data_IF_996794859754
#
_entry.id   IF_996794859754
#
_cell.length_a   1.000
_cell.length_b   1.000
_cell.length_c   1.000
_cell.angle_alpha   90.00
_cell.angle_beta   90.00
_cell.angle_gamma   90.00
#
_symmetry.space_group_name_H-M   'P 1'
#
loop_
_entity.id
_entity.type
_entity.pdbx_description
1 polymer ?
#
# COMPACT_ATOMS: atom_id res chain seq x y z
N UNK A 1 3.63 12.63 18.37
CA UNK A 1 3.42 12.71 16.97
C UNK A 1 4.16 12.10 15.85
N UNK A 2 4.02 11.71 15.01
CA UNK A 2 4.96 11.13 13.96
C UNK A 2 5.39 11.44 13.25
N UNK A 3 6.50 11.93 13.10
CA UNK A 3 7.56 12.55 11.46
C UNK A 3 6.86 12.44 10.67
N UNK A 4 6.90 11.37 10.45
CA UNK A 4 5.91 10.80 8.54
C UNK A 4 4.33 10.88 9.23
N UNK A 5 3.87 11.50 8.54
CA UNK A 5 2.33 11.68 8.76
C UNK A 5 1.25 10.64 7.85
N UNK A 6 0.62 9.76 8.86
CA UNK A 6 0.13 8.39 7.99
C UNK A 6 -0.94 9.01 6.79
N UNK A 7 -1.71 9.93 7.06
CA UNK A 7 -2.38 10.33 5.80
C UNK A 7 -1.84 10.64 4.30
N UNK A 8 -0.47 10.26 4.06
CA UNK A 8 0.34 10.79 3.08
C UNK A 8 0.44 9.35 2.31
N UNK A 9 -0.03 9.11 1.38
CA UNK A 9 -0.01 7.59 0.35
C UNK A 9 1.66 7.45 0.10
N UNK A 10 2.16 6.78 -0.04
CA UNK A 10 3.37 6.03 0.41
C UNK A 10 3.46 4.83 -1.17
N UNK A 11 4.80 5.00 -1.92
CA UNK A 11 5.34 3.58 -2.38
C UNK A 11 5.70 2.95 -1.75
N UNK A 12 5.34 1.48 -1.53
CA UNK A 12 6.05 0.52 -0.62
C UNK A 12 7.13 -0.33 -1.14
N UNK A 13 7.67 -1.09 -0.75
CA UNK A 13 9.14 -1.36 -1.05
C UNK A 13 9.07 -2.21 -0.10
N UNK A 14 9.41 -4.19 -0.17
CA UNK A 14 9.72 -5.07 0.82
C UNK A 14 11.66 -5.09 0.40
N UNK A 15 11.86 -5.17 2.00
CA UNK A 15 13.47 -5.45 1.76
C UNK A 15 13.63 -6.44 3.54
N UNK A 16 14.37 -7.31 2.97
CA UNK A 16 14.95 -8.42 4.19
C UNK A 16 16.16 -7.74 5.10
N UNK A 17 16.46 -6.59 4.41
CA UNK A 17 17.91 -6.13 4.86
C UNK A 17 17.70 -4.07 5.30
N UNK A 18 17.36 -3.69 6.45
CA UNK A 18 16.82 -2.22 6.18
C UNK A 18 17.63 -1.91 7.87
N UNK A 19 18.36 -1.08 7.48
CA UNK A 19 19.26 -0.14 8.75
C UNK A 19 20.62 0.21 8.77
N UNK A 20 20.79 1.26 8.91
CA UNK A 20 22.32 1.89 8.90
C UNK A 20 22.55 2.37 7.33
N UNK A 21 22.61 1.35 6.07
CA UNK A 21 22.97 1.80 5.15
C UNK A 21 21.98 1.91 3.90
N UNK A 22 20.70 1.29 4.52
CA UNK A 22 20.09 1.24 3.15
C UNK A 22 19.28 2.27 2.40
N UNK A 23 19.28 2.62 1.45
CA UNK A 23 19.02 4.24 1.01
C UNK A 23 17.89 4.07 0.22
N UNK A 24 16.97 5.09 -0.01
CA UNK A 24 15.38 4.57 -0.46
C UNK A 24 15.83 4.58 -2.37
N UNK A 25 14.88 3.86 -2.47
CA UNK A 25 15.08 2.98 -4.03
C UNK A 25 14.52 3.81 -4.89
N UNK A 26 13.55 5.36 -4.51
CA UNK A 26 13.24 6.10 -5.65
C UNK A 26 14.53 7.26 -5.77
N UNK A 27 14.65 7.81 -4.24
CA UNK A 27 15.58 8.63 -4.49
C UNK A 27 17.13 8.73 -4.29
N UNK A 28 17.22 7.58 -3.19
CA UNK A 28 18.71 7.57 -2.92
C UNK A 28 18.76 8.16 -1.87
N UNK A 29 17.72 8.81 -1.21
CA UNK A 29 17.72 9.59 -0.01
C UNK A 29 17.80 8.55 1.53
N UNK A 30 18.18 9.11 2.43
CA UNK A 30 18.34 8.66 3.59
C UNK A 30 16.50 7.76 4.24
N UNK A 31 17.23 6.52 4.96
CA UNK A 31 15.57 6.32 5.21
C UNK A 31 15.85 6.29 6.97
N UNK A 32 14.54 6.72 7.48
CA UNK A 32 14.56 6.64 9.27
C UNK A 32 13.44 5.70 9.25
N UNK A 33 13.40 4.82 10.44
CA UNK A 33 12.64 4.29 10.98
C UNK A 33 11.86 4.63 11.92
N UNK A 34 10.44 4.70 11.53
CA UNK A 34 9.13 4.62 12.61
C UNK A 34 8.32 3.68 12.66
N UNK A 35 7.49 3.97 13.64
CA UNK A 35 6.55 3.39 14.30
C UNK A 35 5.26 3.70 14.14
N UNK A 36 4.27 3.08 13.16
CA UNK A 36 3.42 2.82 12.80
C UNK A 36 2.39 1.78 13.00
N UNK A 37 0.78 2.12 12.92
CA UNK A 37 0.02 1.35 12.90
C UNK A 37 -0.47 0.81 11.39
N UNK A 38 0.08 -0.27 10.56
CA UNK A 38 -0.03 -1.12 9.14
C UNK A 38 -1.14 -2.07 9.30
N UNK A 39 -1.94 -2.54 8.22
CA UNK A 39 -3.13 -3.29 8.48
C UNK A 39 -3.05 -4.06 7.47
N UNK A 40 -2.78 -5.39 8.22
CA UNK A 40 -2.03 -6.67 7.47
C UNK A 40 -2.81 -7.96 7.01
N UNK A 41 -2.60 -8.46 5.76
CA UNK A 41 -3.63 -9.71 5.75
C UNK A 41 -3.13 -10.65 5.61
N UNK A 42 -3.52 -11.60 5.87
CA UNK A 42 -2.71 -13.24 6.01
C UNK A 42 -4.20 -13.99 5.60
N UNK A 43 -3.36 -15.52 4.66
CA UNK A 43 -4.19 -16.59 4.91
C UNK A 43 -3.78 -17.27 5.94
N UNK A 44 -4.94 -17.70 6.53
CA UNK A 44 -5.27 -18.67 7.85
C UNK A 44 -6.47 -19.62 7.23
N UNK A 45 -5.93 -21.25 6.68
CA UNK A 45 -7.30 -22.25 6.88
C UNK A 45 -7.66 -21.97 5.78
N UNK A 46 -7.42 -21.09 5.02
CA UNK A 46 -7.74 -20.61 3.35
C UNK A 46 -9.08 -19.43 3.40
N UNK A 47 -9.45 -19.44 4.01
CA UNK A 47 -9.50 -17.64 4.67
C UNK A 47 -8.39 -16.52 4.91
N UNK A 48 -8.70 -15.74 4.28
CA UNK A 48 -8.33 -14.21 4.22
C UNK A 48 -8.50 -13.48 5.40
N UNK A 49 -7.50 -13.59 6.82
CA UNK A 49 -8.00 -12.67 7.59
C UNK A 49 -7.04 -11.30 7.71
N UNK A 50 -7.49 -10.23 8.00
CA UNK A 50 -6.84 -8.97 8.61
C UNK A 50 -6.73 -8.37 9.88
N UNK A 51 -5.23 -8.62 10.62
CA UNK A 51 -4.60 -7.97 11.70
C UNK A 51 -4.50 -6.52 11.35
N UNK A 52 -4.59 -5.82 12.72
CA UNK A 52 -3.99 -4.36 12.65
C UNK A 52 -2.42 -4.55 13.79
N UNK A 53 -1.24 -4.25 13.18
CA UNK A 53 -0.36 -4.08 13.31
C UNK A 53 0.52 -2.90 14.12
N UNK A 54 1.12 -2.67 15.07
CA UNK A 54 1.69 -1.69 15.43
C UNK A 54 3.42 -1.51 15.75
N UNK A 55 4.08 -1.17 14.44
CA UNK A 55 5.62 -1.79 14.98
C UNK A 55 6.47 -0.74 13.76
N UNK A 56 7.65 -1.11 14.31
CA UNK A 56 8.59 0.05 13.78
C UNK A 56 9.89 -0.34 12.26
N UNK A 57 9.02 -1.75 11.83
CA UNK A 57 9.30 -2.31 10.50
C UNK A 57 9.29 -0.74 9.51
N UNK A 58 8.57 0.10 9.28
CA UNK A 58 8.67 0.70 8.52
C UNK A 58 9.76 1.75 8.65
N UNK A 59 10.29 1.99 7.20
CA UNK A 59 11.93 2.61 7.22
C UNK A 59 11.61 4.04 6.03
N UNK A 60 10.71 5.08 6.68
CA UNK A 60 10.32 5.90 5.79
C UNK A 60 11.66 6.87 5.34
N UNK A 61 11.36 7.23 3.96
CA UNK A 61 12.10 8.45 2.88
C UNK A 61 11.67 10.19 3.46
N UNK A 62 12.82 10.65 3.96
CA UNK A 62 12.59 11.93 4.43
C UNK A 62 12.68 12.81 2.81
N UNK A 63 12.94 12.27 1.60
CA UNK A 63 12.99 13.19 0.15
C UNK A 63 11.58 12.83 -0.31
N UNK A 64 10.99 11.92 -0.08
CA UNK A 64 9.94 11.36 -1.47
C UNK A 64 8.61 10.31 -0.28
N UNK A 65 8.15 10.27 -0.95
CA UNK A 65 6.50 9.33 -0.14
C UNK A 65 6.99 7.71 -1.29
N UNK A 66 7.86 7.45 -0.08
CA UNK A 66 8.49 5.93 -0.20
C UNK A 66 8.72 5.67 1.27
N UNK A 67 8.11 4.07 1.47
CA UNK A 67 8.37 3.28 2.57
C UNK A 67 8.92 2.14 1.92
N UNK A 68 9.63 1.67 2.89
CA UNK A 68 10.74 0.31 2.91
C UNK A 68 10.14 -0.37 3.94
N UNK A 69 9.58 -1.65 3.76
CA UNK A 69 9.32 -2.61 5.23
C UNK A 69 10.24 -3.81 5.59
N UNK A 70 10.39 -4.02 6.54
CA UNK A 70 11.22 -4.86 6.92
C UNK A 70 10.19 -6.05 7.30
N UNK A 71 11.05 -6.96 6.06
CA UNK A 71 10.40 -8.31 6.10
C UNK A 71 9.92 -9.14 7.16
N UNK A 72 11.16 -9.17 8.12
CA UNK A 72 11.67 -9.89 9.27
C UNK A 72 10.38 -9.35 10.18
N UNK A 73 10.26 -8.12 10.29
CA UNK A 73 9.27 -7.60 11.44
C UNK A 73 8.28 -7.66 11.32
N UNK A 74 7.46 -7.58 10.16
CA UNK A 74 6.27 -7.93 9.79
C UNK A 74 5.94 -9.41 9.84
N UNK A 75 6.93 -10.62 9.34
CA UNK A 75 6.95 -11.68 9.58
C UNK A 75 6.81 -12.56 11.04
N UNK A 76 7.47 -11.84 11.58
CA UNK A 76 7.59 -12.19 13.32
C UNK A 76 6.02 -11.68 13.74
N UNK A 77 5.61 -10.31 13.30
CA UNK A 77 4.24 -10.17 13.78
C UNK A 77 2.99 -11.01 13.50
N UNK A 78 2.94 -11.25 12.15
CA UNK A 78 2.45 -12.62 11.70
C UNK A 78 2.43 -14.18 12.27
N UNK A 79 3.71 -14.22 12.62
CA UNK A 79 3.81 -15.48 13.60
C UNK A 79 3.57 -15.20 15.36
N UNK A 80 3.47 -14.08 15.70
CA UNK A 80 2.68 -13.80 16.89
C UNK A 80 1.13 -14.02 16.75
N UNK A 81 0.60 -13.74 15.75
CA UNK A 81 -0.56 -13.49 15.51
C UNK A 81 -1.40 -15.05 14.87
N UNK A 82 -0.29 -15.76 14.02
CA UNK A 82 -1.13 -17.05 13.67
C UNK A 82 -0.59 -18.13 14.37
N UNK A 83 0.42 -18.38 15.45
CA UNK A 83 0.97 -19.52 15.69
C UNK A 83 1.70 -19.98 14.62
N UNK A 84 1.62 -19.45 13.42
CA UNK A 84 2.25 -20.14 12.13
C UNK A 84 3.89 -19.72 11.79
N UNK A 85 4.98 -20.72 11.88
CA UNK A 85 6.19 -20.20 11.25
C UNK A 85 6.38 -19.63 10.15
N UNK A 86 5.49 -19.91 9.24
CA UNK A 86 5.12 -19.82 7.81
C UNK A 86 3.85 -19.54 7.07
N UNK A 87 3.11 -17.84 7.77
CA UNK A 87 2.68 -17.64 6.88
C UNK A 87 2.65 -17.45 5.44
N UNK A 88 1.83 -18.27 4.53
CA UNK A 88 1.94 -18.77 3.24
C UNK A 88 1.65 -17.76 2.63
N UNK A 89 0.89 -16.34 2.85
CA UNK A 89 0.03 -15.08 1.83
C UNK A 89 0.62 -14.05 2.87
N UNK A 90 1.73 -13.08 3.03
CA UNK A 90 1.83 -11.83 4.12
C UNK A 90 1.32 -10.89 3.06
N UNK A 91 0.62 -9.33 3.23
CA UNK A 91 0.37 -8.91 2.72
C UNK A 91 -0.05 -7.33 3.74
N UNK A 92 0.94 -6.46 3.55
CA UNK A 92 0.49 -5.40 3.98
C UNK A 92 -0.39 -4.33 3.13
N UNK A 93 -1.27 -4.23 3.38
CA UNK A 93 -2.36 -3.36 2.65
C UNK A 93 -2.31 -1.83 2.00
N UNK A 94 -1.94 -0.90 3.65
CA UNK A 94 -1.48 0.02 3.90
C UNK A 94 -0.99 0.58 5.21
N UNK A 95 -1.65 1.54 5.60
CA UNK A 95 -0.82 2.68 6.86
C UNK A 95 -2.17 3.01 7.28
N UNK A 96 -2.52 2.74 8.82
CA UNK A 96 -3.82 3.19 9.24
C UNK A 96 -3.76 5.05 10.15
N UNK A 97 -4.16 5.64 9.57
CA UNK A 97 -4.63 6.88 10.22
C UNK A 97 -5.55 7.24 11.19
N UNK A 98 -4.99 6.70 12.47
CA UNK A 98 -5.53 6.89 13.41
C UNK A 98 -6.19 8.24 14.00
N UNK A 99 -5.92 9.49 13.24
CA UNK A 99 -5.99 10.70 13.29
C UNK A 99 -7.44 11.14 12.39
N UNK A 100 -7.72 10.05 11.67
CA UNK A 100 -8.66 9.96 10.81
C UNK A 100 -10.04 9.66 11.20
N UNK A 101 -10.13 9.18 12.59
CA UNK A 101 -11.12 8.13 13.58
C UNK A 101 -11.97 9.54 14.32
N UNK A 102 -13.66 9.53 13.53
CA UNK A 102 -14.52 10.50 13.41
C UNK A 102 -14.58 10.54 15.08
N UNK A 103 -14.60 12.09 15.96
CA UNK A 103 -14.42 12.15 17.11
C UNK A 103 -16.13 11.56 17.82
N UNK A 104 -16.02 10.91 19.00
CA UNK A 104 -17.08 10.54 19.37
C UNK A 104 -16.89 8.56 19.02
N UNK A 105 -16.56 8.23 18.17
CA UNK A 105 -16.16 6.68 17.73
C UNK A 105 -14.76 5.91 18.24
N UNK A 106 -14.39 6.56 19.28
CA UNK A 106 -13.13 6.24 19.64
C UNK A 106 -13.21 4.87 20.42
N UNK A 107 -14.30 4.38 20.88
CA UNK A 107 -14.48 3.75 22.26
C UNK A 107 -15.14 2.43 20.65
N UNK A 108 -15.74 2.72 19.73
CA UNK A 108 -16.16 2.17 18.68
C UNK A 108 -14.61 1.11 18.35
N UNK A 109 -15.29 -0.59 18.03
CA UNK A 109 -13.76 -0.79 17.22
C UNK A 109 -13.74 -0.78 15.32
N UNK A 110 -12.38 -0.45 15.22
CA UNK A 110 -12.24 -0.25 13.79
C UNK A 110 -12.61 -1.30 13.22
N UNK A 111 -13.23 -0.89 12.23
CA UNK A 111 -14.49 -1.87 11.46
C UNK A 111 -15.38 -2.03 11.45
N UNK A 112 -16.53 -1.28 12.84
CA UNK A 112 -17.52 -1.51 13.10
C UNK A 112 -18.41 -1.01 12.11
N UNK A 113 -19.87 -1.19 12.08
CA UNK A 113 -21.33 -0.46 11.61
C UNK A 113 -20.80 1.35 11.98
N UNK A 114 -20.76 2.10 11.23
CA UNK A 114 -20.24 3.33 11.57
C UNK A 114 -18.66 4.14 12.08
N UNK A 115 -17.67 2.84 12.10
CA UNK A 115 -16.13 3.07 12.15
C UNK A 115 -15.27 2.67 11.48
N UNK A 116 -15.25 3.37 10.08
CA UNK A 116 -14.56 2.23 9.23
C UNK A 116 -13.30 2.50 9.56
N UNK A 117 -12.17 1.35 9.33
CA UNK A 117 -10.73 1.55 9.46
C UNK A 117 -10.11 2.64 8.65
N UNK A 118 -9.12 3.79 9.22
CA UNK A 118 -8.87 4.59 8.19
C UNK A 118 -7.95 4.53 7.67
N UNK A 119 -7.76 3.49 6.61
CA UNK A 119 -6.83 2.92 5.80
C UNK A 119 -6.51 3.77 4.68
N UNK A 120 -4.87 3.98 4.77
CA UNK A 120 -3.97 4.66 3.24
C UNK A 120 -3.65 3.44 2.78
N UNK A 121 -3.62 3.48 1.61
CA UNK A 121 -3.02 2.57 0.87
C UNK A 121 -2.40 2.78 0.20
N UNK A 122 -1.17 2.08 0.07
CA UNK A 122 -0.31 2.22 -0.43
C UNK A 122 -0.06 2.48 -2.45
N UNK A 123 0.69 3.02 -2.85
CA UNK A 123 0.88 3.06 -4.37
C UNK A 123 1.11 2.61 -5.17
N UNK A 124 0.01 1.91 -6.02
CA UNK A 124 0.29 0.59 -6.94
C UNK A 124 1.20 1.27 -8.23
N UNK A 125 2.75 0.85 -8.34
CA UNK A 125 3.34 1.11 -9.69
C UNK A 125 3.17 0.92 -10.91
N UNK A 126 2.69 -0.43 -10.88
CA UNK A 126 1.81 -0.85 -11.87
C UNK A 126 0.52 -0.28 -12.30
N UNK A 127 -0.10 0.90 -11.57
CA UNK A 127 -0.73 1.54 -12.03
C UNK A 127 -0.26 2.84 -12.84
N UNK A 128 1.01 3.31 -12.49
CA UNK A 128 1.58 4.52 -12.90
C UNK A 128 1.82 4.26 -14.71
N UNK A 129 2.01 2.91 -15.22
CA UNK A 129 2.24 2.58 -16.36
C UNK A 129 0.67 2.51 -17.23
N UNK A 130 -0.27 3.30 -16.60
CA UNK A 130 -1.84 3.59 -17.04
C UNK A 130 -1.96 4.47 -18.73
N UNK A 131 -1.01 4.06 -19.66
CA UNK A 131 -0.93 5.01 -20.94
C UNK A 131 -2.44 4.96 -21.25
N UNK A 132 -3.05 6.48 -21.19
CA UNK A 132 -4.58 7.28 -21.90
C UNK A 132 -4.27 6.25 -23.28
N UNK A 133 -4.87 5.11 -23.40
CA UNK A 133 -4.88 4.51 -24.94
C UNK A 133 -6.36 5.37 -25.48
N UNK A 134 -5.56 6.33 -25.64
CA UNK A 134 -6.49 7.58 -26.56
C UNK A 134 -7.59 6.47 -27.14
N UNK A 135 -8.66 6.31 -26.77
CA UNK A 135 -10.17 6.01 -27.47
C UNK A 135 -10.40 6.79 -29.39
N UNK A 136 -9.37 6.92 -29.80
CA UNK A 136 -8.91 8.50 -30.80
C UNK A 136 -9.06 7.15 -32.63
N UNK A 137 -8.93 6.17 -32.02
CA UNK A 137 -8.64 4.83 -33.31
C UNK A 137 -9.68 4.20 -33.47
N UNK A 138 -10.65 4.00 -33.03
CA UNK A 138 -12.09 3.67 -33.50
C UNK A 138 -12.94 4.60 -34.61
N UNK A 139 -12.79 5.94 -34.35
CA UNK A 139 -13.60 6.47 -35.48
C UNK A 139 -12.40 7.42 -36.57
N UNK A 140 -11.62 7.00 -36.08
CA UNK A 140 -10.93 7.52 -37.92
C UNK A 140 -10.69 5.93 -39.00
N UNK A 141 -10.67 4.90 -38.17
CA UNK A 141 -11.30 3.26 -39.18
C UNK A 141 -12.33 3.16 -40.40
N UNK A 142 -13.28 3.84 -39.44
CA UNK A 142 -15.14 4.01 -39.80
C UNK A 142 -14.41 5.03 -41.09
N UNK A 143 -14.08 6.40 -41.24
CA UNK A 143 -14.47 7.43 -42.13
C UNK A 143 -13.46 6.88 -43.15
N UNK A 144 -12.43 6.21 -43.30
CA UNK A 144 -11.29 5.36 -43.96
C UNK A 144 -12.34 4.56 -44.96
N UNK A 145 -12.87 3.89 -44.72
CA UNK A 145 -14.10 2.95 -44.77
C UNK A 145 -15.13 3.45 -45.84
N UNK A 146 -15.50 4.27 -45.55
CA UNK A 146 -16.84 5.07 -45.95
C UNK A 146 -16.44 6.07 -47.56
N UNK A 147 -14.87 6.41 -47.51
CA UNK A 147 -14.80 7.07 -48.38
C UNK A 147 -13.93 6.60 -49.93
N UNK A 148 -13.73 4.75 -49.65
CA UNK A 148 -13.69 3.82 -50.41
C UNK A 148 -14.44 3.25 -51.41
N UNK A 149 -16.00 3.72 -51.00
CA UNK A 149 -16.96 3.25 -51.27
C UNK A 149 -17.87 3.60 -52.01
N UNK A 150 -17.41 4.88 -52.55
CA UNK A 150 -17.94 6.49 -53.35
C UNK A 150 -17.07 6.25 -54.35
N UNK A 151 -15.93 6.03 -54.69
CA UNK A 151 -14.77 5.85 -55.64
C UNK A 151 -15.05 4.31 -56.75
N UNK A 152 -15.78 3.97 -56.33
CA UNK A 152 -16.28 2.54 -57.35
C UNK A 152 -17.72 3.13 -57.91
#
# INVERSE_FOLDING_TARGET
>A
MNKFPASIPRTMYWSKEVGGTTRCPECGGSLTSESHTYLMAFEEGGETANSLVGNSGGYFCEKCPTVVLDSKVFAESAVLRTGTKDPQKLTILGIVDLSAVPEGNESMPLGADGNPIPLVNFIDRRRRGGVIRRKASRARQKQARKNNRKRR
#
